data_IF_893883796611
#
_entry.id   IF_893883796611
#
_cell.length_a   1.000
_cell.length_b   1.000
_cell.length_c   1.000
_cell.angle_alpha   90.00
_cell.angle_beta   90.00
_cell.angle_gamma   90.00
#
_symmetry.space_group_name_H-M   'P 1'
#
loop_
_entity.id
_entity.type
_entity.pdbx_description
1 polymer ?
#
# COMPACT_ATOMS: atom_id res chain seq x y z
N UNK A 1 15.03 3.94 -27.10
CA UNK A 1 15.75 2.72 -26.80
C UNK A 1 17.11 2.45 -27.06
N UNK A 2 18.06 2.90 -25.90
CA UNK A 2 19.43 2.58 -26.13
C UNK A 2 19.78 1.22 -25.75
N UNK A 3 20.45 0.49 -26.22
CA UNK A 3 20.95 -0.75 -25.74
C UNK A 3 22.06 -1.21 -25.13
N UNK A 4 21.80 -1.51 -23.71
CA UNK A 4 23.15 -1.10 -22.47
C UNK A 4 23.74 -2.63 -22.93
N UNK A 5 24.70 -2.40 -23.66
CA UNK A 5 25.86 -3.58 -23.73
C UNK A 5 25.72 -3.87 -22.31
N UNK A 6 25.26 -4.90 -21.82
CA UNK A 6 25.48 -5.59 -20.25
C UNK A 6 26.91 -5.87 -20.32
N UNK A 7 27.98 -5.38 -20.17
CA UNK A 7 28.78 -5.55 -19.32
C UNK A 7 29.08 -6.09 -18.09
N UNK A 8 29.60 -7.33 -17.12
CA UNK A 8 29.51 -7.51 -16.06
C UNK A 8 29.94 -6.48 -14.80
N UNK A 9 29.34 -6.59 -14.04
CA UNK A 9 29.47 -5.43 -12.93
C UNK A 9 31.51 -5.93 -12.20
N UNK A 10 31.20 -6.91 -12.53
CA UNK A 10 32.98 -8.07 -11.91
C UNK A 10 33.77 -7.82 -12.77
N UNK A 11 35.01 -7.34 -12.91
CA UNK A 11 36.11 -7.27 -13.93
C UNK A 11 36.54 -9.24 -13.64
N UNK A 12 37.34 -9.51 -14.62
CA UNK A 12 37.62 -10.81 -14.99
C UNK A 12 38.87 -11.19 -14.01
N UNK A 13 38.35 -11.77 -13.31
CA UNK A 13 39.24 -12.34 -12.04
C UNK A 13 39.40 -13.85 -11.99
N UNK A 14 40.51 -14.25 -11.68
CA UNK A 14 40.94 -15.49 -11.47
C UNK A 14 40.03 -16.05 -10.03
N UNK A 15 39.26 -16.09 -9.10
CA UNK A 15 38.26 -16.73 -8.17
C UNK A 15 39.30 -17.52 -7.43
N UNK A 16 40.01 -18.89 -7.67
CA UNK A 16 40.90 -19.56 -7.43
C UNK A 16 41.86 -18.77 -6.56
N UNK A 17 42.61 -17.78 -6.36
CA UNK A 17 43.50 -17.32 -6.40
C UNK A 17 43.24 -16.44 -5.56
N UNK A 18 42.00 -15.74 -5.24
CA UNK A 18 41.68 -14.71 -4.55
C UNK A 18 41.96 -15.15 -3.01
N UNK A 19 42.06 -14.29 -1.84
CA UNK A 19 41.96 -14.48 -0.44
C UNK A 19 40.66 -13.48 0.26
N UNK A 20 40.42 -13.15 1.16
CA UNK A 20 39.06 -12.60 1.98
C UNK A 20 38.84 -11.48 1.53
N UNK A 21 40.38 -10.82 1.68
CA UNK A 21 40.26 -9.29 1.41
C UNK A 21 40.61 -8.98 -0.42
N UNK A 22 40.58 -9.89 -1.17
CA UNK A 22 39.96 -9.81 -2.72
C UNK A 22 38.89 -9.84 -2.81
N UNK A 23 38.33 -10.91 -2.19
CA UNK A 23 37.08 -10.90 -2.12
C UNK A 23 36.19 -9.65 -2.12
N UNK A 24 36.30 -9.03 -0.73
CA UNK A 24 35.89 -8.14 -0.34
C UNK A 24 35.74 -6.38 -1.25
N UNK A 25 37.15 -6.34 -1.87
CA UNK A 25 37.65 -5.42 -2.83
C UNK A 25 37.50 -5.41 -3.96
N UNK A 26 37.34 -6.39 -4.43
CA UNK A 26 37.15 -6.94 -5.78
C UNK A 26 35.63 -7.52 -6.43
N UNK A 27 34.95 -8.13 -5.27
CA UNK A 27 33.59 -8.35 -5.40
C UNK A 27 32.35 -7.94 -4.91
N UNK A 28 32.58 -7.81 -3.53
CA UNK A 28 31.55 -6.84 -2.47
C UNK A 28 31.89 -5.39 -2.79
N UNK A 29 32.83 -4.93 -2.98
CA UNK A 29 32.84 -3.51 -3.13
C UNK A 29 32.16 -2.82 -4.38
N UNK A 30 32.13 -3.58 -5.39
CA UNK A 30 31.92 -3.52 -6.97
C UNK A 30 30.02 -3.85 -6.91
N UNK A 31 29.73 -4.53 -6.10
CA UNK A 31 28.45 -4.81 -5.79
C UNK A 31 27.72 -3.57 -5.22
N UNK A 32 28.05 -3.53 -3.85
CA UNK A 32 28.22 -2.01 -3.24
C UNK A 32 27.55 -1.55 -4.14
N UNK A 33 29.01 -0.27 -4.38
CA UNK A 33 28.66 0.38 -5.28
C UNK A 33 27.88 0.71 -6.34
N UNK A 34 27.30 -0.75 -7.23
CA UNK A 34 25.97 -1.22 -8.07
C UNK A 34 25.06 -0.52 -7.79
N UNK A 35 24.74 -0.89 -6.43
CA UNK A 35 23.65 -0.94 -5.46
C UNK A 35 23.36 0.32 -5.14
N UNK A 36 24.38 1.56 -5.42
CA UNK A 36 24.25 3.08 -4.85
C UNK A 36 25.16 3.25 -3.28
N UNK A 37 25.85 2.43 -2.68
CA UNK A 37 26.53 3.15 -1.93
C UNK A 37 27.82 3.15 -2.31
N UNK A 38 28.64 4.74 -1.48
CA UNK A 38 29.63 4.96 -1.70
C UNK A 38 30.46 5.45 -0.19
N UNK A 39 31.15 5.43 -0.43
CA UNK A 39 32.51 5.84 0.62
C UNK A 39 32.30 7.14 0.85
N UNK A 40 32.19 7.46 1.99
CA UNK A 40 31.96 9.00 2.19
C UNK A 40 30.73 9.67 1.79
N UNK A 41 29.99 8.81 1.36
CA UNK A 41 28.17 9.10 0.75
C UNK A 41 27.43 9.72 1.61
N UNK A 42 26.77 10.84 1.62
CA UNK A 42 26.23 11.63 1.83
C UNK A 42 24.89 10.91 3.06
N UNK A 43 24.48 10.37 2.32
CA UNK A 43 22.98 9.45 2.05
C UNK A 43 23.08 7.86 2.15
N UNK A 44 24.14 7.69 1.53
CA UNK A 44 23.82 5.93 1.67
C UNK A 44 26.16 5.92 1.57
N UNK A 45 26.00 5.66 2.64
CA UNK A 45 27.85 5.27 3.15
C UNK A 45 27.88 3.66 2.71
N UNK A 46 29.36 3.40 2.16
CA UNK A 46 30.01 2.14 2.43
C UNK A 46 31.07 2.48 3.33
N UNK A 47 31.15 1.62 4.43
CA UNK A 47 32.03 2.09 5.48
C UNK A 47 32.52 0.46 5.76
N UNK A 48 33.99 0.71 5.97
CA UNK A 48 34.52 -0.71 5.36
C UNK A 48 35.42 -0.58 7.36
N UNK A 49 35.60 -2.12 7.60
CA UNK A 49 36.13 -2.03 8.85
C UNK A 49 35.92 -1.46 10.34
N UNK A 50 34.84 -1.04 10.49
CA UNK A 50 33.96 -0.08 11.56
C UNK A 50 35.18 -0.44 12.72
N UNK A 51 35.65 0.05 13.20
CA UNK A 51 35.74 -0.08 15.20
C UNK A 51 34.43 0.06 15.76
N UNK A 52 34.49 -0.67 16.13
CA UNK A 52 33.40 -1.38 17.20
C UNK A 52 33.90 -0.98 18.32
N UNK A 53 33.24 0.36 19.10
CA UNK A 53 33.16 0.21 21.10
C UNK A 53 32.97 -0.42 21.60
N UNK A 54 32.05 -1.13 21.58
CA UNK A 54 31.64 -2.27 22.59
C UNK A 54 31.84 -3.46 21.50
N UNK A 55 32.92 -3.89 22.78
CA UNK A 55 33.80 -5.55 21.98
C UNK A 55 33.29 -7.11 22.14
N UNK A 56 31.96 -7.23 22.48
CA UNK A 56 30.96 -8.19 22.90
C UNK A 56 29.83 -8.20 22.16
N UNK A 57 29.54 -9.54 21.64
CA UNK A 57 28.20 -9.81 20.93
C UNK A 57 27.48 -9.74 22.20
N UNK A 58 26.59 -8.61 21.82
CA UNK A 58 24.71 -8.20 22.55
C UNK A 58 24.38 -8.78 22.34
N UNK A 59 24.29 -10.06 23.33
CA UNK A 59 23.38 -11.18 23.77
C UNK A 59 22.16 -11.06 24.92
N UNK A 60 22.21 -9.22 24.92
CA UNK A 60 21.26 -9.35 26.32
C UNK A 60 21.24 -9.87 27.85
N UNK A 61 22.37 -10.09 28.14
CA UNK A 61 23.09 -10.33 29.19
C UNK A 61 22.71 -9.05 30.32
N UNK A 62 22.32 -9.11 31.39
CA UNK A 62 21.98 -8.20 32.43
C UNK A 62 23.30 -7.56 32.96
N UNK A 63 23.96 -8.42 32.47
CA UNK A 63 25.97 -8.49 32.92
C UNK A 63 26.34 -8.39 31.82
N UNK A 64 26.75 -7.26 31.04
CA UNK A 64 27.62 -7.36 29.73
C UNK A 64 28.77 -7.88 29.84
N UNK A 65 29.30 -8.09 30.75
CA UNK A 65 30.75 -8.73 31.10
C UNK A 65 30.41 -10.33 30.80
N UNK A 66 29.45 -10.96 30.39
CA UNK A 66 29.00 -12.58 30.60
C UNK A 66 28.97 -12.48 29.06
N UNK A 67 28.57 -11.63 28.39
CA UNK A 67 28.56 -11.44 26.72
C UNK A 67 30.00 -12.08 26.31
N UNK A 68 29.90 -12.51 25.38
CA UNK A 68 31.19 -12.80 25.21
C UNK A 68 32.62 -12.33 23.81
N UNK A 69 33.34 -12.22 23.82
CA UNK A 69 34.30 -10.91 23.15
C UNK A 69 33.67 -11.37 22.06
N UNK A 70 33.43 -10.22 20.73
CA UNK A 70 33.14 -9.78 19.65
C UNK A 70 34.67 -10.43 19.03
N UNK A 71 34.38 -11.28 18.41
CA UNK A 71 35.73 -11.64 17.33
C UNK A 71 35.54 -11.36 15.97
N UNK A 72 36.65 -9.83 15.67
CA UNK A 72 36.14 -9.73 14.58
C UNK A 72 35.70 -8.57 14.14
N UNK A 73 35.47 -7.65 12.88
CA UNK A 73 34.84 -6.87 12.85
C UNK A 73 34.20 -6.88 11.11
N UNK A 74 33.26 -6.60 10.50
CA UNK A 74 32.27 -6.02 9.14
C UNK A 74 33.46 -5.67 8.32
N UNK A 75 33.08 -6.58 6.99
CA UNK A 75 34.05 -6.25 5.55
C UNK A 75 33.17 -4.73 5.74
N UNK A 76 32.11 -4.80 5.25
CA UNK A 76 31.30 -3.88 5.22
C UNK A 76 29.80 -3.37 5.96
N UNK A 77 29.42 -1.81 5.99
CA UNK A 77 28.67 -2.14 6.78
C UNK A 77 28.00 -0.55 5.89
N UNK A 78 27.01 -1.01 4.90
CA UNK A 78 26.31 -0.36 4.07
C UNK A 78 24.80 0.15 4.92
N UNK A 79 25.52 1.49 4.94
CA UNK A 79 24.61 2.30 6.42
C UNK A 79 23.61 3.64 5.04
N UNK A 80 22.15 3.68 5.14
CA UNK A 80 21.39 4.92 4.44
C UNK A 80 21.09 5.37 5.91
N UNK A 81 21.90 7.13 5.61
CA UNK A 81 21.42 7.55 6.96
C UNK A 81 20.18 7.96 7.44
N UNK A 82 19.85 7.86 8.68
CA UNK A 82 18.47 7.71 9.52
C UNK A 82 17.61 6.87 9.46
N UNK A 83 18.07 5.51 8.27
CA UNK A 83 17.06 4.86 8.21
C UNK A 83 17.08 3.21 7.83
N UNK A 84 18.49 2.54 7.84
CA UNK A 84 18.33 1.97 8.03
C UNK A 84 20.05 1.37 7.65
N UNK A 85 20.38 -0.06 7.95
CA UNK A 85 22.07 -0.58 7.72
C UNK A 85 22.24 -2.50 7.14
N UNK A 86 22.67 -2.33 6.54
CA UNK A 86 22.98 -4.04 6.13
C UNK A 86 24.76 -4.16 6.40
N UNK A 87 24.59 -5.34 6.78
CA UNK A 87 26.42 -5.80 6.99
C UNK A 87 26.81 -6.77 5.74
N UNK A 88 28.31 -6.69 5.57
CA UNK A 88 28.82 -7.65 4.54
C UNK A 88 29.72 -9.19 5.67
N UNK A 89 29.68 -10.58 5.34
CA UNK A 89 30.84 -10.83 5.55
C UNK A 89 31.39 -12.09 4.71
N UNK A 90 32.76 -11.57 4.20
CA UNK A 90 33.22 -11.94 3.22
C UNK A 90 34.57 -13.22 3.73
N UNK A 91 34.28 -13.97 2.86
CA UNK A 91 35.52 -15.38 3.31
C UNK A 91 36.21 -15.63 1.65
N UNK A 92 36.84 -16.42 1.98
CA UNK A 92 38.08 -16.83 0.39
C UNK A 92 37.13 -17.97 0.21
N UNK A 93 37.63 -17.87 -1.26
CA UNK A 93 36.56 -18.89 -2.17
C UNK A 93 36.56 -20.38 -1.82
N UNK A 94 37.83 -20.89 -1.03
CA UNK A 94 38.14 -21.75 -0.99
C UNK A 94 37.25 -22.82 0.69
N UNK A 95 36.46 -21.70 1.23
CA UNK A 95 35.44 -22.15 2.48
C UNK A 95 34.13 -22.25 1.96
N UNK A 96 33.38 -23.24 1.95
CA UNK A 96 31.83 -23.43 2.11
C UNK A 96 31.80 -22.71 2.99
N UNK A 97 30.45 -21.75 2.90
CA UNK A 97 29.68 -21.13 3.39
C UNK A 97 28.82 -21.64 4.61
N UNK A 98 28.97 -21.91 5.70
CA UNK A 98 28.78 -22.65 7.17
C UNK A 98 27.49 -21.77 7.80
N UNK A 99 26.79 -22.47 8.48
CA UNK A 99 26.06 -21.91 9.72
C UNK A 99 26.93 -21.19 10.96
N UNK A 100 27.78 -21.23 10.84
CA UNK A 100 29.06 -20.92 11.99
C UNK A 100 29.23 -19.37 11.45
N UNK A 101 29.42 -19.26 10.26
CA UNK A 101 30.02 -18.06 9.21
C UNK A 101 28.52 -17.15 9.40
N UNK A 102 27.29 -17.78 9.18
CA UNK A 102 26.21 -16.77 9.09
C UNK A 102 25.85 -16.32 10.32
N UNK A 103 26.07 -17.15 12.01
CA UNK A 103 26.07 -16.74 12.95
C UNK A 103 26.90 -15.40 13.19
N UNK A 104 28.17 -15.25 12.85
CA UNK A 104 29.06 -14.83 13.05
C UNK A 104 29.01 -13.24 12.53
N UNK A 105 27.93 -13.40 11.14
CA UNK A 105 27.67 -12.69 10.34
C UNK A 105 26.71 -11.39 11.30
N UNK A 106 25.52 -12.19 11.50
CA UNK A 106 24.60 -12.05 11.74
C UNK A 106 24.71 -11.44 13.51
N UNK A 107 25.89 -11.91 14.42
CA UNK A 107 26.29 -11.29 15.64
C UNK A 107 27.03 -9.77 15.27
N UNK A 108 27.89 -9.10 14.23
CA UNK A 108 28.05 -8.07 13.69
C UNK A 108 26.78 -7.23 13.13
N UNK A 109 25.52 -8.23 12.80
CA UNK A 109 24.66 -6.81 12.30
C UNK A 109 23.81 -7.24 13.12
N UNK A 110 23.64 -7.44 14.47
CA UNK A 110 22.46 -7.37 15.96
C UNK A 110 23.51 -6.45 16.49
N UNK A 111 24.75 -6.25 16.68
CA UNK A 111 25.30 -4.80 17.22
C UNK A 111 24.94 -3.97 17.66
N UNK A 112 24.55 -3.60 18.64
CA UNK A 112 24.01 -1.94 18.99
C UNK A 112 24.41 -0.67 18.21
N UNK A 113 25.73 -0.99 17.78
CA UNK A 113 26.23 0.36 16.75
C UNK A 113 25.98 0.66 15.29
N UNK A 114 25.31 -1.17 15.38
CA UNK A 114 25.18 -1.14 13.66
C UNK A 114 23.56 -1.44 13.90
N UNK A 115 22.70 -2.15 14.42
CA UNK A 115 21.63 -2.56 14.40
C UNK A 115 20.85 -2.63 12.85
N UNK A 116 21.59 -3.85 12.00
CA UNK A 116 21.49 -4.45 11.06
C UNK A 116 19.82 -4.45 10.83
N UNK A 117 19.07 -4.25 9.37
CA UNK A 117 18.17 -4.86 9.15
C UNK A 117 18.55 -6.78 8.32
N UNK A 118 19.52 -6.24 7.37
CA UNK A 118 20.40 -7.73 6.67
C UNK A 118 21.50 -7.90 6.71
N UNK A 119 21.78 -9.00 6.50
CA UNK A 119 23.45 -9.63 6.45
C UNK A 119 23.53 -10.57 5.05
N UNK A 120 24.59 -10.35 4.62
CA UNK A 120 25.18 -10.84 3.53
C UNK A 120 26.50 -11.45 3.88
N UNK A 121 26.85 -13.14 3.62
CA UNK A 121 27.73 -13.86 3.82
C UNK A 121 28.02 -14.19 2.11
N UNK A 122 29.22 -13.97 1.94
CA UNK A 122 29.73 -14.44 0.39
C UNK A 122 30.89 -15.08 0.84
N UNK A 123 31.50 -16.44 -0.34
CA UNK A 123 32.77 -16.43 -0.37
C UNK A 123 33.30 -16.07 -1.92
N UNK A 124 32.44 -15.16 -2.86
CA UNK A 124 32.87 -14.99 -3.90
C UNK A 124 32.11 -15.96 -5.39
N UNK A 125 31.93 -16.85 -4.90
CA UNK A 125 31.33 -17.67 -5.64
C UNK A 125 29.70 -17.70 -5.55
N UNK A 126 29.63 -17.57 -4.39
CA UNK A 126 27.85 -17.90 -3.83
C UNK A 126 28.04 -16.56 -3.02
N UNK A 127 26.81 -16.04 -2.60
CA UNK A 127 26.00 -14.66 -1.96
C UNK A 127 24.77 -15.42 -1.58
N UNK A 128 24.93 -14.98 -0.19
CA UNK A 128 23.21 -15.02 0.74
C UNK A 128 23.26 -13.79 1.60
N UNK A 129 21.73 -13.35 1.32
CA UNK A 129 21.61 -12.56 2.13
C UNK A 129 20.51 -13.01 2.85
N UNK A 130 20.75 -12.49 3.98
CA UNK A 130 19.15 -13.11 5.11
C UNK A 130 19.06 -11.96 5.70
N UNK A 131 17.80 -11.98 6.66
CA UNK A 131 17.39 -10.88 7.34
C UNK A 131 17.56 -11.17 8.51
N UNK A 132 18.18 -10.39 9.63
CA UNK A 132 18.12 -10.32 11.11
C UNK A 132 17.60 -11.14 11.77
N UNK A 133 16.23 -10.86 11.34
CA UNK A 133 15.00 -11.47 11.93
C UNK A 133 14.47 -13.00 11.90
N UNK A 134 15.57 -13.70 11.18
CA UNK A 134 15.41 -15.26 10.70
C UNK A 134 16.61 -15.79 10.16
N UNK A 135 17.89 -15.95 10.47
CA UNK A 135 19.61 -16.02 10.26
C UNK A 135 19.45 -17.46 9.76
N UNK A 136 18.48 -18.20 9.87
CA UNK A 136 18.41 -19.79 9.55
C UNK A 136 18.40 -20.15 8.21
N UNK A 137 17.68 -18.67 7.45
CA UNK A 137 17.02 -19.52 6.04
C UNK A 137 17.57 -17.90 5.42
N UNK A 138 18.38 -18.21 3.77
CA UNK A 138 18.71 -17.20 3.38
C UNK A 138 17.24 -16.16 2.86
N UNK A 139 16.89 -15.05 2.64
CA UNK A 139 15.79 -14.49 1.67
C UNK A 139 16.14 -14.76 0.45
N UNK A 140 17.62 -14.81 0.11
CA UNK A 140 18.25 -14.73 -1.56
C UNK A 140 19.35 -15.38 -1.43
N UNK A 141 19.59 -16.33 -2.79
CA UNK A 141 20.98 -16.70 -2.55
C UNK A 141 21.51 -16.75 -4.18
N UNK A 142 22.26 -16.77 -4.28
CA UNK A 142 22.64 -16.98 -6.44
C UNK A 142 24.30 -16.56 -6.25
N UNK A 143 24.50 -17.31 -7.71
CA UNK A 143 26.00 -17.69 -8.02
C UNK A 143 26.69 -16.41 -8.49
N UNK A 144 28.28 -16.39 -8.48
CA UNK A 144 28.55 -15.01 -9.08
C UNK A 144 28.13 -14.74 -10.20
N UNK A 145 28.40 -15.17 -10.99
CA UNK A 145 27.78 -15.15 -12.87
C UNK A 145 26.27 -14.87 -12.80
N UNK A 146 25.54 -15.24 -11.66
CA UNK A 146 24.09 -14.62 -11.75
C UNK A 146 23.79 -13.11 -11.56
N UNK A 147 24.74 -12.21 -10.72
CA UNK A 147 24.81 -11.27 -10.23
C UNK A 147 24.38 -10.03 -11.10
N UNK A 148 24.60 -9.62 -12.39
CA UNK A 148 24.32 -8.59 -12.97
C UNK A 148 22.57 -9.08 -13.57
N UNK A 149 22.23 -10.41 -13.70
CA UNK A 149 20.62 -10.39 -13.46
C UNK A 149 19.96 -10.28 -12.44
N UNK A 150 20.80 -10.39 -11.25
CA UNK A 150 20.09 -10.13 -10.01
C UNK A 150 20.14 -8.78 -9.82
N UNK A 151 21.27 -7.76 -10.43
CA UNK A 151 21.13 -6.64 -9.98
C UNK A 151 19.46 -5.60 -9.76
N UNK A 152 18.58 -6.18 -10.63
CA UNK A 152 17.61 -5.43 -9.94
C UNK A 152 16.55 -6.07 -9.14
N UNK A 153 16.80 -7.20 -8.67
CA UNK A 153 15.81 -7.81 -7.57
C UNK A 153 16.86 -7.37 -6.22
N UNK A 154 18.09 -6.77 -6.06
CA UNK A 154 19.62 -6.85 -5.27
C UNK A 154 18.94 -5.04 -4.82
N UNK A 155 18.64 -4.01 -5.75
CA UNK A 155 18.27 -2.66 -5.72
C UNK A 155 16.85 -2.75 -5.23
N UNK A 156 15.96 -3.48 -5.54
CA UNK A 156 14.49 -3.68 -4.81
C UNK A 156 14.35 -3.96 -2.96
N UNK A 157 15.73 -4.89 -2.94
CA UNK A 157 16.30 -5.47 -1.69
C UNK A 157 17.11 -4.50 -0.48
N UNK A 158 17.96 -3.74 -1.06
CA UNK A 158 19.47 -4.20 -0.50
C UNK A 158 19.72 -2.30 -0.79
N UNK A 159 18.72 -1.70 -2.06
CA UNK A 159 19.57 -0.51 -2.61
C UNK A 159 18.94 0.65 -1.29
N UNK A 160 19.56 1.80 -1.47
CA UNK A 160 19.00 2.85 -0.44
C UNK A 160 17.98 3.32 -0.51
N UNK A 161 17.34 3.53 -1.80
CA UNK A 161 15.75 4.06 -1.93
C UNK A 161 14.63 2.64 -1.41
N UNK A 162 15.04 1.11 -1.49
CA UNK A 162 14.14 0.10 -0.63
C UNK A 162 13.95 0.21 0.49
N UNK A 163 15.47 0.68 0.83
CA UNK A 163 15.76 0.74 2.43
C UNK A 163 14.67 1.72 3.32
N UNK A 164 14.66 2.89 2.54
CA UNK A 164 13.91 4.22 2.79
C UNK A 164 12.89 3.91 2.76
N UNK A 165 11.77 3.39 1.98
CA UNK A 165 10.60 2.81 1.36
C UNK A 165 10.72 2.05 2.93
N UNK A 166 10.88 1.09 3.30
CA UNK A 166 10.38 0.14 4.38
C UNK A 166 10.75 0.45 5.75
N UNK A 167 11.57 1.54 5.89
CA UNK A 167 11.75 2.66 6.90
C UNK A 167 10.47 3.61 7.11
N UNK A 168 10.06 3.96 6.10
CA UNK A 168 9.24 5.00 6.37
C UNK A 168 7.80 4.38 6.55
N UNK A 169 7.78 4.01 8.30
CA UNK A 169 6.74 3.36 8.70
C UNK A 169 5.75 4.12 9.67
N UNK A 170 4.95 5.19 8.52
CA UNK A 170 3.96 5.95 9.46
C UNK A 170 3.00 5.40 10.24
N UNK A 171 3.36 5.55 11.38
CA UNK A 171 2.35 5.49 12.95
C UNK A 171 1.59 6.03 13.19
N UNK A 172 0.61 5.90 12.58
CA UNK A 172 -0.99 6.48 12.43
C UNK A 172 -1.52 6.49 14.27
N UNK A 173 -1.20 7.27 14.95
CA UNK A 173 -1.61 7.76 17.00
C UNK A 173 -3.07 7.76 16.68
N UNK A 174 -3.66 8.24 15.97
CA UNK A 174 -4.99 8.67 15.73
C UNK A 174 -6.18 7.95 16.25
N UNK A 175 -7.31 8.18 16.73
CA UNK A 175 -8.48 7.16 16.85
C UNK A 175 -8.36 6.59 15.67
N UNK A 176 -8.44 5.23 16.24
CA UNK A 176 -8.90 4.17 14.63
C UNK A 176 -10.21 4.20 14.07
N UNK A 177 -10.87 4.44 12.84
CA UNK A 177 -11.88 4.37 12.28
C UNK A 177 -12.53 2.60 12.67
N UNK A 178 -11.64 1.71 12.84
CA UNK A 178 -12.74 0.44 14.08
C UNK A 178 -11.54 -0.08 14.49
N UNK A 179 -11.65 -1.29 15.38
CA UNK A 179 -10.78 -2.43 16.08
C UNK A 179 -9.50 -2.73 15.09
N UNK A 180 -8.66 -2.60 15.00
CA UNK A 180 -7.47 -3.29 13.99
C UNK A 180 -7.09 -2.35 13.03
N UNK A 181 -7.98 -1.20 12.71
CA UNK A 181 -7.64 -0.07 11.46
C UNK A 181 -6.88 0.87 11.91
N UNK A 182 -6.69 1.53 11.00
CA UNK A 182 -5.90 3.05 10.77
C UNK A 182 -7.29 4.05 11.11
N UNK A 183 -7.00 5.26 11.35
CA UNK A 183 -7.94 6.52 11.37
C UNK A 183 -8.45 7.09 10.23
N UNK A 184 -7.70 6.25 9.39
CA UNK A 184 -7.92 6.80 7.87
C UNK A 184 -7.42 5.32 6.80
N UNK A 185 -8.39 4.72 5.74
CA UNK A 185 -7.99 3.34 4.85
C UNK A 185 -8.10 4.25 3.85
N UNK A 186 -7.47 3.82 2.45
CA UNK A 186 -7.86 4.01 1.18
C UNK A 186 -8.97 3.13 0.80
N UNK A 187 -10.17 3.86 -0.14
CA UNK A 187 -11.02 2.31 -0.41
C UNK A 187 -10.23 2.16 -2.26
N UNK A 188 -10.04 0.78 -2.22
CA UNK A 188 -9.49 0.12 -3.20
C UNK A 188 -10.32 -0.15 -4.22
N UNK A 189 -11.67 -0.88 -4.34
CA UNK A 189 -12.38 -1.48 -4.76
C UNK A 189 -13.90 -1.81 -3.97
N UNK A 190 -14.94 -1.89 -4.56
CA UNK A 190 -16.48 -2.42 -4.32
C UNK A 190 -16.81 -2.55 -5.29
N UNK A 191 -18.68 -2.53 -4.65
CA UNK A 191 -19.52 -2.66 -5.70
C UNK A 191 -20.99 -2.19 -4.51
N UNK A 192 -21.45 -1.94 -5.99
CA UNK A 192 -22.76 -0.97 -5.73
C UNK A 192 -24.09 -1.99 -6.39
N UNK A 193 -25.32 -2.98 -5.89
CA UNK A 193 -26.34 -3.49 -6.49
C UNK A 193 -27.52 -3.39 -6.03
N UNK A 194 -28.02 -2.49 -7.04
CA UNK A 194 -29.70 -1.99 -7.06
C UNK A 194 -30.19 -3.31 -6.65
N UNK A 195 -31.15 -3.46 -6.29
CA UNK A 195 -32.37 -4.51 -6.08
C UNK A 195 -33.63 -4.38 -6.31
N UNK A 196 -34.24 -3.37 -5.77
CA UNK A 196 -35.41 -3.02 -5.92
C UNK A 196 -35.51 -1.31 -6.58
N UNK A 197 -36.70 -1.03 -7.01
CA UNK A 197 -36.87 0.34 -7.40
C UNK A 197 -38.40 0.71 -7.48
N UNK A 198 -38.59 1.46 -6.97
CA UNK A 198 -40.19 1.96 -6.78
C UNK A 198 -40.02 3.33 -6.77
N UNK A 199 -41.14 3.85 -7.44
CA UNK A 199 -41.80 5.23 -7.51
C UNK A 199 -43.09 5.44 -7.82
N UNK A 200 -43.46 6.75 -7.19
CA UNK A 200 -45.07 7.14 -7.03
C UNK A 200 -45.34 7.12 -8.59
N UNK A 201 -44.46 7.39 -9.55
CA UNK A 201 -44.88 7.30 -10.71
C UNK A 201 -44.64 6.22 -11.91
N UNK A 202 -45.35 5.82 -12.66
CA UNK A 202 -44.63 4.64 -13.57
C UNK A 202 -43.36 5.60 -14.67
N UNK A 203 -42.10 4.97 -13.84
CA UNK A 203 -41.03 5.20 -14.46
C UNK A 203 -40.35 4.49 -15.89
N UNK A 204 -40.07 5.33 -17.24
CA UNK A 204 -39.41 3.98 -17.69
C UNK A 204 -37.87 3.86 -18.02
N UNK A 205 -37.15 3.85 -16.29
CA UNK A 205 -36.27 3.15 -15.91
C UNK A 205 -36.27 1.89 -14.87
N UNK A 206 -35.69 1.24 -15.22
CA UNK A 206 -35.41 0.12 -14.29
C UNK A 206 -34.20 -0.41 -13.70
N UNK A 207 -33.64 0.16 -12.48
CA UNK A 207 -32.38 -0.46 -12.01
C UNK A 207 -31.94 -1.46 -11.54
N UNK A 208 -33.07 -2.72 -11.13
CA UNK A 208 -33.41 -3.50 -10.85
C UNK A 208 -32.10 -4.42 -10.99
N UNK A 209 -31.56 -4.98 -10.55
CA UNK A 209 -29.76 -5.62 -10.92
C UNK A 209 -28.70 -4.81 -11.18
N UNK A 210 -28.87 -3.71 -11.59
CA UNK A 210 -27.95 -2.64 -11.99
C UNK A 210 -26.89 -2.72 -10.97
N UNK A 211 -25.68 -2.78 -11.29
CA UNK A 211 -24.24 -3.07 -10.62
C UNK A 211 -23.41 -1.69 -11.19
N UNK A 212 -22.88 -1.27 -10.42
CA UNK A 212 -22.02 -0.48 -10.38
C UNK A 212 -20.95 -0.30 -8.94
N UNK A 213 -19.64 0.03 -10.14
CA UNK A 213 -18.21 -0.45 -9.30
C UNK A 213 -17.77 0.77 -8.49
N UNK A 214 -17.22 0.76 -7.66
CA UNK A 214 -16.28 1.35 -6.61
C UNK A 214 -14.92 1.47 -6.77
N UNK A 215 -14.57 2.39 -7.14
CA UNK A 215 -13.30 2.90 -8.05
C UNK A 215 -12.00 3.36 -7.07
N UNK A 216 -12.46 3.94 -6.04
CA UNK A 216 -11.21 4.70 -4.90
C UNK A 216 -12.05 5.82 -3.92
N UNK A 217 -11.03 6.54 -3.76
CA UNK A 217 -10.92 7.63 -2.90
C UNK A 217 -10.96 6.78 -1.54
N UNK A 218 -11.63 7.37 -0.28
CA UNK A 218 -11.12 7.00 1.28
C UNK A 218 -12.50 7.02 2.15
N UNK A 219 -11.76 6.48 3.38
CA UNK A 219 -12.67 6.73 4.55
C UNK A 219 -11.60 7.43 5.68
N UNK A 220 -11.73 8.53 6.36
CA UNK A 220 -11.55 9.12 7.54
C UNK A 220 -12.07 9.71 8.54
N UNK A 221 -11.04 9.26 9.93
CA UNK A 221 -11.85 10.30 10.56
C UNK A 221 -11.60 11.82 10.82
N UNK A 222 -12.67 12.92 10.13
CA UNK A 222 -12.26 14.45 10.58
C UNK A 222 -11.85 14.86 11.20
N UNK A 223 -11.30 15.85 11.91
CA UNK A 223 -11.11 16.97 13.05
C UNK A 223 -11.80 17.31 14.12
N UNK A 224 -13.64 17.17 13.32
CA UNK A 224 -14.95 17.14 14.03
C UNK A 224 -14.70 15.85 14.72
N UNK A 225 -14.11 14.43 15.01
CA UNK A 225 -14.31 13.35 15.66
C UNK A 225 -15.09 12.42 14.48
N UNK A 226 -16.21 13.01 13.72
CA UNK A 226 -16.81 12.50 12.54
C UNK A 226 -15.86 11.55 11.59
N UNK A 227 -16.61 10.01 11.42
CA UNK A 227 -15.95 9.47 10.15
C UNK A 227 -16.87 10.05 8.79
N UNK A 228 -15.95 10.07 8.27
CA UNK A 228 -16.63 10.22 6.49
C UNK A 228 -15.84 9.62 5.22
N UNK A 229 -16.82 9.08 4.76
CA UNK A 229 -16.06 8.25 3.66
C UNK A 229 -16.72 9.21 2.22
N UNK A 230 -15.52 9.30 1.07
CA UNK A 230 -15.77 9.48 -0.09
C UNK A 230 -15.31 8.52 -0.89
N UNK A 231 -16.70 8.39 -1.76
CA UNK A 231 -16.39 7.18 -2.37
C UNK A 231 -17.07 7.47 -4.16
N UNK A 232 -16.01 6.95 -5.01
CA UNK A 232 -15.68 7.07 -6.37
C UNK A 232 -16.54 5.74 -7.05
N UNK A 233 -17.69 6.27 -7.37
CA UNK A 233 -18.45 5.50 -7.86
C UNK A 233 -18.35 5.47 -9.37
N UNK A 234 -18.03 4.34 -10.58
CA UNK A 234 -17.85 4.01 -11.82
C UNK A 234 -19.49 3.27 -12.36
N UNK A 235 -20.44 4.09 -13.15
CA UNK A 235 -21.39 4.11 -13.20
C UNK A 235 -21.67 2.95 -14.64
N UNK A 236 -22.03 1.69 -14.47
CA UNK A 236 -22.44 0.15 -15.31
C UNK A 236 -22.22 0.91 -16.77
N UNK A 237 -23.23 2.15 -17.23
CA UNK A 237 -22.87 2.54 -18.50
C UNK A 237 -21.88 4.22 -18.50
N UNK A 238 -21.15 4.25 -19.42
CA UNK A 238 -19.89 5.42 -19.50
C UNK A 238 -20.75 6.68 -19.56
N UNK A 239 -21.59 6.48 -20.61
CA UNK A 239 -22.75 8.18 -20.63
C UNK A 239 -23.25 8.87 -19.14
N UNK A 240 -23.86 7.53 -18.62
CA UNK A 240 -24.31 7.77 -17.11
C UNK A 240 -23.28 8.41 -16.18
N UNK A 241 -21.89 7.87 -16.33
CA UNK A 241 -20.78 8.23 -15.70
C UNK A 241 -20.45 9.74 -15.97
N UNK A 242 -20.14 10.22 -17.09
CA UNK A 242 -20.18 11.21 -17.44
C UNK A 242 -21.14 12.16 -17.11
N UNK A 243 -22.07 11.64 -17.35
CA UNK A 243 -23.44 12.63 -16.66
C UNK A 243 -23.40 12.94 -14.92
N UNK A 244 -23.74 11.75 -14.44
CA UNK A 244 -23.36 11.64 -13.36
C UNK A 244 -22.43 12.90 -12.65
N UNK A 245 -21.34 12.58 -13.06
CA UNK A 245 -19.99 13.37 -12.64
C UNK A 245 -20.18 15.17 -13.24
N UNK A 246 -20.72 15.00 -14.23
CA UNK A 246 -21.04 16.67 -14.60
C UNK A 246 -22.33 17.26 -13.86
N UNK A 247 -22.60 16.74 -13.12
CA UNK A 247 -23.96 16.71 -12.15
C UNK A 247 -23.53 16.91 -10.42
N UNK A 248 -22.14 16.28 -10.41
CA UNK A 248 -22.24 16.89 -9.05
C UNK A 248 -22.30 15.36 -8.23
N UNK A 249 -23.19 14.78 -8.52
CA UNK A 249 -23.12 13.26 -7.82
C UNK A 249 -22.10 12.47 -7.70
N UNK A 250 -20.94 12.42 -8.24
CA UNK A 250 -19.71 12.28 -7.73
C UNK A 250 -18.90 12.79 -7.55
N UNK A 251 -18.60 12.53 -6.71
CA UNK A 251 -17.85 11.59 -5.65
C UNK A 251 -18.90 11.58 -4.78
N UNK A 252 -19.43 10.59 -3.76
CA UNK A 252 -20.55 10.32 -2.96
C UNK A 252 -19.87 10.72 -1.64
N UNK A 253 -20.44 11.68 -0.86
CA UNK A 253 -19.40 12.49 0.88
C UNK A 253 -20.91 11.10 2.30
N UNK A 254 -20.28 10.60 2.73
CA UNK A 254 -20.85 10.06 3.88
C UNK A 254 -20.72 10.26 4.87
N UNK A 255 -21.11 10.58 5.96
CA UNK A 255 -20.58 10.85 6.94
C UNK A 255 -21.43 9.67 7.99
N UNK A 256 -20.95 9.49 9.07
CA UNK A 256 -21.28 8.91 10.78
C UNK A 256 -21.02 9.70 11.89
N UNK A 257 -21.45 9.57 12.85
CA UNK A 257 -21.52 10.35 14.06
C UNK A 257 -20.98 9.23 14.88
N UNK A 258 -20.93 8.20 14.36
CA UNK A 258 -20.68 6.77 15.24
C UNK A 258 -19.47 6.92 16.22
N UNK A 259 -18.49 6.46 16.96
CA UNK A 259 -17.32 6.36 16.96
C UNK A 259 -16.69 5.57 16.15
N UNK A 260 -17.05 4.39 16.19
CA UNK A 260 -16.49 3.91 15.48
C UNK A 260 -17.40 2.87 14.36
N UNK A 261 -16.64 2.18 13.20
CA UNK A 261 -17.50 1.28 12.04
C UNK A 261 -17.26 -0.03 13.21
N UNK A 262 -18.80 -0.29 13.14
CA UNK A 262 -19.06 -1.60 13.80
C UNK A 262 -18.58 -2.89 13.38
N UNK A 263 -18.23 -4.02 13.25
CA UNK A 263 -17.69 -5.26 12.83
C UNK A 263 -18.71 -6.19 13.28
N UNK A 264 -19.89 -5.85 13.92
CA UNK A 264 -20.72 -6.80 14.69
C UNK A 264 -22.16 -6.49 13.61
N UNK A 265 -22.45 -7.70 13.31
CA UNK A 265 -23.50 -7.56 12.03
C UNK A 265 -24.98 -6.92 12.17
N UNK A 266 -24.99 -7.28 14.32
CA UNK A 266 -26.60 -6.67 14.26
C UNK A 266 -26.75 -5.77 14.80
N UNK A 267 -25.45 -4.99 14.79
CA UNK A 267 -25.33 -3.49 15.43
C UNK A 267 -24.27 -2.69 14.56
N UNK A 268 -25.00 -2.88 12.74
CA UNK A 268 -24.11 -1.94 11.42
C UNK A 268 -23.82 -0.88 12.15
N UNK A 269 -23.04 -0.18 11.44
CA UNK A 269 -23.01 1.76 11.41
C UNK A 269 -23.32 2.27 10.08
N UNK A 270 -24.33 3.32 10.88
CA UNK A 270 -25.35 3.95 10.45
C UNK A 270 -24.34 4.83 9.29
N UNK A 271 -24.42 5.07 7.84
CA UNK A 271 -23.58 6.43 7.28
C UNK A 271 -24.53 6.59 6.18
N UNK A 272 -24.43 7.83 6.12
CA UNK A 272 -25.29 9.21 5.78
C UNK A 272 -24.85 9.93 4.71
N UNK A 273 -25.88 10.22 3.52
CA UNK A 273 -25.19 10.69 2.50
C UNK A 273 -26.61 11.90 2.09
N UNK A 274 -26.19 13.22 2.01
CA UNK A 274 -27.49 14.03 1.17
C UNK A 274 -26.82 14.81 0.12
N UNK A 275 -27.21 14.53 -1.25
CA UNK A 275 -26.98 15.16 -2.53
C UNK A 275 -28.12 15.95 -3.07
N UNK A 276 -27.88 17.15 -3.72
CA UNK A 276 -28.82 18.07 -4.31
C UNK A 276 -28.18 18.56 -5.65
N UNK A 277 -28.62 18.48 -6.76
CA UNK A 277 -28.96 18.84 -7.87
C UNK A 277 -29.53 19.38 -8.92
N UNK A 278 -29.17 20.55 -9.45
CA UNK A 278 -30.83 21.15 -10.22
C UNK A 278 -30.34 20.42 -11.83
N UNK A 279 -31.09 20.14 -12.29
CA UNK A 279 -31.33 19.49 -14.09
C UNK A 279 -31.77 20.01 -14.56
N UNK A 280 -30.87 20.94 -15.45
CA UNK A 280 -31.59 22.12 -16.30
C UNK A 280 -32.17 21.66 -17.80
N UNK A 281 -33.30 22.17 -17.96
CA UNK A 281 -33.96 22.27 -19.24
C UNK A 281 -33.13 22.01 -20.67
N UNK A 282 -33.15 21.43 -21.58
CA UNK A 282 -32.54 21.21 -22.88
C UNK A 282 -31.19 20.35 -22.32
N UNK A 283 -31.25 19.71 -21.30
CA UNK A 283 -30.01 18.20 -20.88
C UNK A 283 -30.92 16.83 -21.84
N UNK A 284 -29.40 16.94 -22.37
CA UNK A 284 -29.77 15.47 -23.34
C UNK A 284 -29.49 14.33 -21.96
N UNK A 285 -30.03 13.09 -21.98
CA UNK A 285 -29.63 11.96 -21.68
C UNK A 285 -29.74 11.03 -22.26
N UNK A 286 -28.43 10.01 -22.21
CA UNK A 286 -28.03 9.56 -23.31
C UNK A 286 -29.10 8.29 -23.47
N UNK A 287 -29.15 7.47 -24.40
CA UNK A 287 -29.86 6.58 -24.60
C UNK A 287 -29.33 5.19 -24.09
N UNK A 288 -30.14 4.46 -23.00
CA UNK A 288 -28.83 3.61 -22.78
C UNK A 288 -30.09 2.30 -22.67
N UNK A 289 -29.69 0.93 -22.23
CA UNK A 289 -30.51 -0.18 -21.59
C UNK A 289 -31.41 0.41 -20.21
N UNK A 290 -31.15 0.87 -19.57
CA UNK A 290 -32.12 1.44 -18.43
C UNK A 290 -33.16 2.48 -18.79
N UNK A 291 -32.48 3.81 -19.91
CA UNK A 291 -33.26 4.49 -20.47
C UNK A 291 -33.39 4.72 -21.90
N UNK A 292 -34.75 4.95 -22.65
CA UNK A 292 -34.77 5.69 -24.01
C UNK A 292 -33.90 6.50 -24.32
N UNK A 293 -33.20 7.29 -23.33
CA UNK A 293 -32.93 9.02 -23.62
C UNK A 293 -34.19 9.93 -23.58
N UNK A 294 -33.74 10.92 -24.17
CA UNK A 294 -34.53 12.34 -24.00
C UNK A 294 -33.95 13.59 -24.03
N UNK A 295 -34.88 14.68 -23.62
CA UNK A 295 -34.22 15.63 -23.41
C UNK A 295 -35.04 16.23 -22.51
N UNK A 296 -34.26 16.96 -21.45
CA UNK A 296 -35.00 17.29 -20.26
C UNK A 296 -36.39 18.36 -21.07
N UNK A 297 -37.15 18.40 -20.13
CA UNK A 297 -38.27 19.75 -21.00
C UNK A 297 -38.10 20.78 -20.06
N UNK A 298 -37.90 20.74 -18.97
CA UNK A 298 -38.24 21.98 -18.11
C UNK A 298 -36.88 21.45 -16.67
N UNK A 299 -37.04 22.45 -16.09
CA UNK A 299 -36.18 22.62 -14.64
C UNK A 299 -36.22 21.36 -13.99
N UNK A 300 -35.28 20.66 -12.92
CA UNK A 300 -35.92 19.62 -12.58
C UNK A 300 -34.90 19.74 -10.93
N UNK A 301 -35.35 19.86 -10.01
CA UNK A 301 -34.83 19.77 -8.63
C UNK A 301 -34.69 18.53 -8.15
N UNK A 302 -33.51 17.95 -7.55
CA UNK A 302 -33.68 16.71 -6.77
C UNK A 302 -32.88 16.61 -5.75
N UNK A 303 -33.27 15.78 -4.88
CA UNK A 303 -32.82 15.79 -3.73
C UNK A 303 -32.36 13.96 -3.49
N UNK A 304 -31.15 13.72 -2.90
CA UNK A 304 -30.98 12.15 -2.73
C UNK A 304 -30.39 12.44 -1.56
N UNK A 305 -31.19 11.49 -0.41
CA UNK A 305 -30.76 10.90 0.58
C UNK A 305 -30.72 9.21 0.80
N UNK A 306 -29.38 9.43 0.94
CA UNK A 306 -29.11 7.65 1.30
C UNK A 306 -28.75 7.66 2.51
N UNK A 307 -29.07 6.32 2.89
CA UNK A 307 -28.56 5.34 3.98
C UNK A 307 -27.59 4.63 3.83
N UNK A 308 -26.77 3.98 3.95
CA UNK A 308 -26.23 2.82 4.30
C UNK A 308 -25.69 2.23 5.50
N UNK A 309 -26.27 1.24 5.88
CA UNK A 309 -26.26 0.35 7.28
C UNK A 309 -24.79 -0.67 6.34
N UNK A 310 -23.94 -1.01 7.17
CA UNK A 310 -22.86 -1.74 7.22
C UNK A 310 -22.19 -2.32 8.28
N UNK A 311 -21.45 -2.88 8.16
CA UNK A 311 -20.16 -3.30 9.22
C UNK A 311 -19.06 -3.91 8.46
N UNK A 312 -17.81 -4.25 9.44
CA UNK A 312 -16.41 -4.41 9.00
C UNK A 312 -16.59 -5.88 8.71
N UNK A 313 -15.97 -6.77 7.79
CA UNK A 313 -15.73 -8.10 7.75
C UNK A 313 -14.47 -8.01 6.98
N UNK A 314 -13.28 -8.51 7.79
CA UNK A 314 -11.72 -8.03 7.40
C UNK A 314 -11.58 -6.78 6.61
N UNK A 315 -11.40 -6.70 6.06
CA UNK A 315 -10.39 -5.65 5.04
C UNK A 315 -11.97 -4.99 4.37
N UNK A 316 -13.16 -5.35 4.67
CA UNK A 316 -14.60 -4.85 3.79
C UNK A 316 -15.42 -4.30 4.85
N UNK A 317 -16.26 -3.37 3.78
CA UNK A 317 -17.32 -2.78 4.52
C UNK A 317 -18.79 -2.89 3.90
N UNK A 318 -19.35 -3.82 4.23
CA UNK A 318 -19.98 -4.33 3.73
C UNK A 318 -21.78 -4.25 4.02
N UNK A 319 -22.62 -4.13 3.33
CA UNK A 319 -24.03 -3.73 4.01
C UNK A 319 -25.28 -3.89 2.88
N UNK A 320 -25.98 -3.03 3.45
CA UNK A 320 -27.24 -2.53 2.49
C UNK A 320 -27.65 -1.00 2.70
N UNK A 321 -28.27 -0.60 1.16
CA UNK A 321 -28.54 0.52 1.30
C UNK A 321 -29.58 1.23 0.89
N UNK A 322 -30.57 2.29 1.68
CA UNK A 322 -32.08 3.01 0.68
C UNK A 322 -31.17 3.94 0.44
N UNK A 323 -31.95 4.49 -0.74
CA UNK A 323 -31.54 5.64 -1.35
C UNK A 323 -33.09 6.58 -1.86
N UNK A 324 -33.57 7.48 -1.11
CA UNK A 324 -34.49 8.13 -1.73
C UNK A 324 -34.31 9.23 -2.20
N UNK A 325 -35.00 9.69 -3.37
CA UNK A 325 -35.00 10.37 -4.21
C UNK A 325 -36.28 11.30 -4.56
N UNK A 326 -35.84 12.63 -4.41
CA UNK A 326 -36.99 13.75 -4.33
C UNK A 326 -37.29 14.92 -5.23
N UNK A 327 -38.54 14.70 -6.58
CA UNK A 327 -38.09 15.29 -7.48
C UNK A 327 -39.26 16.29 -7.63
N UNK A 328 -38.53 17.72 -7.75
CA UNK A 328 -39.76 18.77 -7.76
C UNK A 328 -39.60 19.49 -9.38
N UNK A 329 -40.77 19.71 -9.71
CA UNK A 329 -40.99 20.06 -10.92
C UNK A 329 -41.98 20.96 -10.74
N UNK A 330 -41.75 21.98 -11.89
CA UNK A 330 -42.47 23.19 -12.29
C UNK A 330 -43.92 23.31 -12.03
N UNK A 331 -44.72 24.15 -11.61
CA UNK A 331 -45.96 24.19 -11.04
C UNK A 331 -47.18 24.34 -12.05
N UNK A 332 -46.80 23.97 -13.26
CA UNK A 332 -47.66 24.73 -13.96
C UNK A 332 -47.34 23.60 -15.45
N UNK A 333 -46.84 22.15 -14.88
CA UNK A 333 -47.18 21.21 -15.77
C UNK A 333 -48.30 20.36 -15.30
N UNK A 334 -49.18 19.37 -16.07
CA UNK A 334 -50.15 18.64 -15.80
C UNK A 334 -49.76 16.98 -15.33
N UNK A 335 -48.99 17.35 -14.66
CA UNK A 335 -48.55 16.53 -13.54
C UNK A 335 -48.28 16.10 -11.92
N UNK A 336 -47.64 15.58 -11.04
CA UNK A 336 -47.42 15.69 -10.12
C UNK A 336 -45.93 16.61 -9.79
N UNK A 337 -45.89 17.54 -9.08
CA UNK A 337 -45.18 18.36 -8.73
C UNK A 337 -44.39 18.02 -8.06
N UNK A 338 -44.21 17.01 -7.09
CA UNK A 338 -43.78 16.10 -6.41
C UNK A 338 -43.58 14.87 -6.95
N UNK A 339 -42.14 13.78 -7.37
CA UNK A 339 -42.24 12.71 -7.37
C UNK A 339 -41.13 11.77 -6.38
N UNK A 340 -41.15 11.01 -5.87
CA UNK A 340 -40.68 9.84 -4.79
C UNK A 340 -39.98 8.78 -5.80
N UNK A 341 -38.76 8.47 -5.80
CA UNK A 341 -38.25 7.06 -5.87
C UNK A 341 -37.54 7.02 -4.69
N UNK A 342 -37.38 5.62 -4.67
CA UNK A 342 -36.76 4.43 -3.52
C UNK A 342 -36.29 3.59 -4.04
N UNK A 343 -35.03 3.23 -4.02
CA UNK A 343 -34.25 2.36 -4.57
C UNK A 343 -33.58 1.51 -3.21
N UNK A 344 -33.59 0.32 -3.44
CA UNK A 344 -33.21 -0.33 -2.20
C UNK A 344 -31.82 -1.31 -2.98
N UNK A 345 -30.81 -1.60 -2.24
CA UNK A 345 -29.48 -2.28 -2.84
C UNK A 345 -28.88 -2.86 -1.32
N UNK A 346 -27.75 -3.45 -2.24
CA UNK A 346 -25.96 -3.92 -1.28
C UNK A 346 -25.13 -3.25 -1.45
N UNK A 347 -24.08 -2.98 -0.74
CA UNK A 347 -22.99 -2.86 -1.06
C UNK A 347 -21.75 -3.32 -0.73
N UNK A 348 -20.51 -3.64 -1.65
CA UNK A 348 -19.45 -4.02 -0.92
C UNK A 348 -18.58 -3.28 -0.81
N UNK A 349 -17.83 -2.49 -0.08
CA UNK A 349 -16.22 -1.59 -0.11
C UNK A 349 -15.08 -2.06 0.40
N UNK A 350 -14.18 -2.76 -0.59
CA UNK A 350 -12.84 -3.12 0.16
C UNK A 350 -11.69 -1.74 0.45
N UNK A 351 -11.30 -1.92 1.62
CA UNK A 351 -10.11 -1.13 2.32
C UNK A 351 -8.61 -1.10 2.32
N UNK A 352 -7.36 -0.63 1.91
CA UNK A 352 -5.94 -0.48 2.34
C UNK A 352 -5.76 0.47 3.56
N UNK A 353 -5.42 0.05 4.53
CA UNK A 353 -4.64 0.93 5.22
C UNK A 353 -3.66 1.68 5.21
#
# INVERSE_FOLDING_TARGET
>A
MTDLAHGSIFAEHDIEAMNEDDVAGELVRPLCRALGYRQGGEFANLRSQIPLQYDRAFLGHRDAKKDPLLRGRPDFVCEVVSYARWVVEAKRPSVALSLEDSQQAHTYATHPEIAAEYYMLTNGREFRVYRVGKPDVPIVEWLKDQTDQMLPALHNLLGPDAMKKRADVKVDLRKPLARGRNSSAKIVGGEIIYLRNTATVPLTINMDGLRNSISGNFVARGDDGLITAELEVQSAFADFDTLNRAFGFFPLHFHTADEFISSDVEKPTLMQNLVSVKIPRGLEFPKTMLSPGGVVLFDVATVCYTEALGFIDGDRFRGTFVVNYEYTLPPNLPVPQHIEMRSEGTFDVAFSD
#
